data_IF_724753464477
#
_entry.id   IF_724753464477
#
_cell.length_a   1.000
_cell.length_b   1.000
_cell.length_c   1.000
_cell.angle_alpha   90.00
_cell.angle_beta   90.00
_cell.angle_gamma   90.00
#
_symmetry.space_group_name_H-M   'P 1'
#
loop_
_entity.id
_entity.type
_entity.pdbx_description
1 polymer ?
#
# COMPACT_ATOMS: atom_id res chain seq x y z
N UNK A 1 1.68 5.84 25.52
CA UNK A 1 1.72 4.67 24.55
C UNK A 1 1.81 4.38 23.11
N UNK A 2 3.17 3.88 22.56
CA UNK A 2 3.75 4.61 21.31
C UNK A 2 3.42 3.81 20.14
N UNK A 3 2.85 4.72 19.15
CA UNK A 3 2.66 4.38 17.99
C UNK A 3 3.59 3.12 16.83
N UNK A 4 4.37 2.81 17.49
CA UNK A 4 5.14 2.14 17.38
C UNK A 4 4.60 0.06 17.40
N UNK A 5 4.09 0.38 18.53
CA UNK A 5 3.79 -1.27 18.83
C UNK A 5 2.25 -1.54 18.37
N UNK A 6 1.48 -0.90 17.46
CA UNK A 6 0.66 -1.32 16.93
C UNK A 6 0.58 -2.21 15.88
N UNK A 7 1.73 -1.64 15.01
CA UNK A 7 2.30 -2.32 13.69
C UNK A 7 2.86 -3.68 13.70
N UNK A 8 3.48 -4.64 14.82
CA UNK A 8 3.86 -5.66 14.86
C UNK A 8 3.30 -6.98 14.73
N UNK A 9 1.56 -6.49 14.88
CA UNK A 9 0.91 -7.53 15.20
C UNK A 9 -0.05 -7.90 13.67
N UNK A 10 0.21 -6.92 12.86
CA UNK A 10 -0.46 -6.88 11.38
C UNK A 10 0.41 -7.65 10.64
N UNK A 11 -0.45 -9.29 9.49
CA UNK A 11 0.12 -9.19 8.59
C UNK A 11 0.67 -8.52 7.50
N UNK A 12 1.57 -8.96 6.99
CA UNK A 12 2.72 -8.44 6.10
C UNK A 12 2.63 -9.27 5.37
N UNK A 13 2.39 -8.43 3.49
CA UNK A 13 3.10 -10.10 2.43
C UNK A 13 4.46 -9.29 2.47
N UNK A 14 5.25 -10.53 1.95
CA UNK A 14 6.74 -10.74 1.83
C UNK A 14 6.45 -10.70 0.35
N UNK A 15 6.21 -11.85 -0.57
CA UNK A 15 5.84 -11.90 -1.64
C UNK A 15 4.65 -12.69 -2.05
N UNK A 16 3.66 -11.80 -3.59
CA UNK A 16 2.52 -12.19 -3.80
C UNK A 16 2.34 -12.46 -5.19
N UNK A 17 1.62 -13.48 -5.89
CA UNK A 17 1.51 -14.18 -7.18
C UNK A 17 -0.06 -13.48 -7.01
N UNK A 18 -0.68 -13.13 -8.12
CA UNK A 18 -2.18 -12.26 -8.25
C UNK A 18 -2.39 -12.42 -9.72
N UNK A 19 -3.00 -13.86 -9.99
CA UNK A 19 -2.99 -14.19 -11.74
C UNK A 19 -4.17 -13.15 -12.09
N UNK A 20 -5.14 -12.66 -11.58
CA UNK A 20 -5.86 -11.17 -11.88
C UNK A 20 -5.35 -10.12 -11.60
N UNK A 21 -4.02 -10.17 -12.01
CA UNK A 21 -3.25 -8.65 -11.84
C UNK A 21 -3.44 -7.45 -12.67
N UNK A 22 -3.33 -8.49 -13.93
CA UNK A 22 -3.42 -7.09 -14.89
C UNK A 22 -5.16 -6.97 -15.59
N UNK A 23 -5.59 -7.30 -14.84
CA UNK A 23 -7.34 -7.23 -15.03
C UNK A 23 -7.41 -5.68 -14.39
N UNK A 24 -7.78 -4.43 -15.23
CA UNK A 24 -7.65 -3.27 -14.23
C UNK A 24 -9.09 -3.27 -13.82
N UNK A 25 -10.28 -3.84 -13.64
CA UNK A 25 -11.37 -3.82 -13.24
C UNK A 25 -11.26 -4.94 -11.73
N UNK A 26 -10.14 -5.63 -11.59
CA UNK A 26 -10.46 -6.67 -10.47
C UNK A 26 -9.53 -5.83 -9.25
N UNK A 27 -10.54 -6.05 -8.54
CA UNK A 27 -9.77 -5.18 -6.98
C UNK A 27 -8.45 -5.86 -6.57
N UNK A 28 -7.23 -5.02 -6.64
CA UNK A 28 -6.30 -5.31 -6.31
C UNK A 28 -5.83 -6.20 -5.02
N UNK A 29 -5.42 -6.90 -4.50
CA UNK A 29 -4.77 -7.58 -3.54
C UNK A 29 -3.75 -6.91 -2.33
N UNK A 30 -4.94 -5.74 -1.52
CA UNK A 30 -4.11 -4.55 -0.64
C UNK A 30 -3.11 -5.47 0.76
N UNK A 31 -3.99 -6.42 0.80
CA UNK A 31 -3.59 -7.11 2.15
C UNK A 31 -3.73 -8.80 2.51
N UNK A 32 -3.15 -9.28 2.83
CA UNK A 32 -2.70 -10.60 3.73
C UNK A 32 -4.26 -10.95 4.69
N UNK A 33 -5.24 -12.32 4.13
CA UNK A 33 -6.13 -12.44 4.75
C UNK A 33 -6.31 -13.42 6.02
N UNK A 34 -5.15 -14.38 6.46
CA UNK A 34 -4.61 -15.19 7.37
C UNK A 34 -5.17 -14.67 8.76
N UNK A 35 -5.42 -13.39 8.96
CA UNK A 35 -5.85 -12.86 10.19
C UNK A 35 -7.57 -13.51 10.01
N UNK A 36 -7.75 -12.65 9.05
CA UNK A 36 -9.42 -12.88 9.23
C UNK A 36 -9.97 -14.62 9.12
N UNK A 37 -9.09 -15.35 8.36
CA UNK A 37 -9.38 -16.85 8.03
C UNK A 37 -9.46 -17.08 9.80
N UNK A 38 -8.24 -16.99 9.99
CA UNK A 38 -7.90 -18.21 11.37
C UNK A 38 -8.21 -17.43 12.76
N UNK A 39 -8.33 -16.61 12.17
CA UNK A 39 -9.55 -15.17 13.98
C UNK A 39 -8.97 -15.36 14.91
N UNK A 40 -9.40 -15.91 16.48
CA UNK A 40 -8.64 -16.15 17.64
C UNK A 40 -7.70 -16.77 17.53
N UNK A 41 -7.29 -17.95 16.77
CA UNK A 41 -6.76 -18.65 16.25
C UNK A 41 -4.81 -18.00 16.03
N UNK A 42 -5.29 -16.87 15.37
CA UNK A 42 -4.14 -16.12 14.81
C UNK A 42 -2.68 -15.89 15.29
N UNK A 43 -2.74 -15.66 16.87
CA UNK A 43 -1.29 -15.49 17.47
C UNK A 43 -1.16 -17.00 17.83
N UNK A 44 -1.63 -17.98 18.08
CA UNK A 44 -1.71 -19.12 18.73
C UNK A 44 -1.48 -20.33 18.13
N UNK A 45 -1.19 -19.60 16.80
CA UNK A 45 -1.34 -20.84 15.52
C UNK A 45 0.34 -21.31 16.07
N UNK A 46 0.55 -22.59 15.52
CA UNK A 46 1.63 -24.03 15.66
C UNK A 46 2.59 -23.84 13.86
N UNK A 47 3.37 -23.94 14.24
CA UNK A 47 4.04 -24.18 12.49
C UNK A 47 3.69 -25.64 12.64
N UNK A 48 3.81 -25.67 11.11
CA UNK A 48 2.81 -27.10 10.62
C UNK A 48 1.50 -27.22 10.53
N UNK A 49 0.51 -26.27 11.03
CA UNK A 49 -0.70 -26.17 10.78
C UNK A 49 -1.23 -25.54 9.34
N UNK A 50 -2.16 -26.28 8.96
CA UNK A 50 -2.76 -25.62 7.67
C UNK A 50 -4.71 -25.71 8.39
N UNK A 51 -5.40 -24.34 7.68
CA UNK A 51 -6.29 -24.23 8.00
C UNK A 51 -7.29 -23.83 6.29
N UNK A 52 -8.22 -24.41 6.37
CA UNK A 52 -8.98 -24.59 5.20
C UNK A 52 -10.40 -22.99 5.64
N UNK A 53 -10.37 -22.24 4.94
CA UNK A 53 -11.85 -21.85 5.33
C UNK A 53 -12.84 -22.45 5.45
N UNK A 54 -12.98 -23.45 4.42
CA UNK A 54 -14.28 -24.27 4.09
C UNK A 54 -14.65 -24.99 5.98
N UNK A 55 -13.93 -25.22 6.70
CA UNK A 55 -13.92 -26.21 8.05
C UNK A 55 -13.97 -24.88 8.55
N UNK A 56 -13.94 -23.37 9.00
CA UNK A 56 -14.22 -22.62 9.62
C UNK A 56 -15.37 -22.54 9.23
N UNK A 57 -15.97 -22.44 8.17
CA UNK A 57 -17.43 -21.87 7.79
C UNK A 57 -18.45 -22.84 8.68
N UNK A 58 -18.06 -24.15 8.88
CA UNK A 58 -19.02 -25.13 9.61
C UNK A 58 -19.24 -24.60 11.16
N UNK A 59 -18.11 -23.94 11.69
CA UNK A 59 -17.65 -23.63 13.33
C UNK A 59 -18.46 -22.44 13.49
N UNK A 60 -19.57 -22.77 14.59
CA UNK A 60 -20.58 -21.60 15.10
C UNK A 60 -20.16 -20.55 15.92
N UNK A 61 -18.42 -21.04 16.19
CA UNK A 61 -17.51 -19.75 17.14
C UNK A 61 -16.86 -18.66 16.24
N UNK A 62 -16.85 -19.55 14.71
CA UNK A 62 -15.91 -18.28 14.07
C UNK A 62 -16.87 -17.55 13.42
N UNK A 63 -16.21 -16.14 13.15
CA UNK A 63 -17.03 -15.01 12.45
C UNK A 63 -16.23 -14.47 11.57
N UNK A 64 -16.80 -14.46 10.40
CA UNK A 64 -16.16 -13.90 8.73
C UNK A 64 -16.02 -12.64 9.25
N UNK A 65 -15.22 -11.53 8.86
CA UNK A 65 -15.30 -10.46 8.20
C UNK A 65 -15.85 -9.74 7.03
N UNK A 66 -16.51 -8.62 7.08
CA UNK A 66 -17.50 -8.06 5.59
C UNK A 66 -16.41 -8.09 4.78
N UNK A 67 -15.06 -7.97 5.48
CA UNK A 67 -13.91 -7.45 4.37
C UNK A 67 -13.63 -8.56 3.68
N UNK A 68 -13.17 -9.67 4.20
CA UNK A 68 -13.01 -11.30 3.76
C UNK A 68 -14.04 -11.84 2.94
N UNK A 69 -15.11 -11.34 3.24
CA UNK A 69 -16.94 -11.58 2.44
C UNK A 69 -16.57 -10.96 1.48
N UNK A 70 -16.42 -9.68 1.19
CA UNK A 70 -16.77 -8.58 0.17
C UNK A 70 -15.37 -9.04 -0.92
N UNK A 71 -14.39 -9.13 -0.44
CA UNK A 71 -12.87 -9.64 -1.38
C UNK A 71 -12.90 -11.04 -2.25
N UNK A 72 -14.06 -11.68 -1.24
CA UNK A 72 -14.41 -13.38 -1.55
C UNK A 72 -15.03 -13.42 -2.72
N UNK A 73 -16.08 -12.31 -2.42
CA UNK A 73 -17.10 -11.97 -3.59
C UNK A 73 -16.64 -11.38 -4.91
N UNK A 74 -15.97 -10.23 -4.73
CA UNK A 74 -14.99 -9.88 -6.25
C UNK A 74 -14.22 -10.47 -7.20
N UNK A 75 -13.56 -11.78 -6.03
CA UNK A 75 -12.63 -12.02 -6.91
C UNK A 75 -12.99 -13.16 -7.29
N UNK A 76 -14.28 -13.87 -6.58
CA UNK A 76 -15.30 -15.56 -7.10
C UNK A 76 -13.66 -16.15 -6.27
N UNK A 77 -13.29 -15.72 -4.96
CA UNK A 77 -12.79 -16.76 -3.82
C UNK A 77 -13.85 -18.11 -2.91
N UNK A 78 -13.32 -18.86 -3.53
CA UNK A 78 -14.31 -19.96 -2.76
C UNK A 78 -13.69 -20.69 -1.40
N UNK A 79 -12.69 -21.11 -1.56
CA UNK A 79 -11.37 -21.48 -0.94
C UNK A 79 -10.41 -20.62 -0.06
N UNK A 80 -9.67 -20.48 0.71
CA UNK A 80 -8.37 -19.83 0.86
C UNK A 80 -7.92 -21.01 2.10
N UNK A 81 -6.59 -20.82 1.89
CA UNK A 81 -6.00 -21.88 2.97
C UNK A 81 -4.55 -21.59 2.93
N UNK A 82 -4.51 -21.26 4.47
CA UNK A 82 -3.62 -21.10 5.18
C UNK A 82 -2.73 -21.65 5.78
N UNK A 83 -1.15 -21.45 5.44
CA UNK A 83 -0.06 -23.05 6.20
C UNK A 83 0.70 -21.87 7.28
N UNK A 84 0.95 -22.32 8.19
CA UNK A 84 1.80 -21.87 9.49
C UNK A 84 3.14 -22.12 9.09
N UNK A 85 4.02 -21.52 8.30
CA UNK A 85 5.49 -21.95 8.00
C UNK A 85 6.17 -22.11 9.54
N UNK A 86 6.29 -20.87 10.34
CA UNK A 86 7.27 -20.71 11.11
C UNK A 86 6.27 -20.24 12.24
N UNK A 87 6.35 -20.77 13.49
CA UNK A 87 5.88 -19.82 15.02
C UNK A 87 6.85 -19.24 15.90
N UNK A 88 7.44 -18.38 16.02
CA UNK A 88 8.40 -17.58 17.14
C UNK A 88 7.62 -16.67 17.85
N UNK A 89 7.65 -16.45 19.03
CA UNK A 89 7.34 -15.54 20.20
C UNK A 89 7.32 -13.77 19.44
N UNK A 90 8.17 -14.04 18.18
CA UNK A 90 8.62 -12.61 17.60
C UNK A 90 8.22 -12.63 16.28
N UNK A 91 7.69 -13.59 15.42
CA UNK A 91 7.23 -13.56 14.44
C UNK A 91 7.17 -14.94 13.72
N UNK A 92 5.49 -14.72 13.17
CA UNK A 92 5.19 -15.46 12.15
C UNK A 92 4.66 -15.76 11.27
N UNK A 93 5.44 -16.57 10.21
CA UNK A 93 5.46 -16.38 8.85
C UNK A 93 4.24 -17.54 8.30
N UNK A 94 3.33 -16.90 7.16
CA UNK A 94 2.65 -17.79 6.54
C UNK A 94 2.66 -18.29 5.47
N UNK A 95 1.60 -19.12 4.38
CA UNK A 95 1.49 -19.10 3.47
C UNK A 95 0.26 -19.11 3.33
N UNK A 96 -0.70 -18.14 2.04
CA UNK A 96 -2.15 -18.54 1.66
C UNK A 96 -1.95 -18.87 0.06
N UNK A 97 -2.85 -19.60 0.10
CA UNK A 97 -3.54 -20.13 -1.39
C UNK A 97 -4.88 -19.58 -1.21
N UNK A 98 -5.14 -19.03 -2.33
CA UNK A 98 -6.79 -18.75 -2.56
C UNK A 98 -7.05 -19.34 -3.93
N UNK A 99 -8.41 -20.12 -3.94
CA UNK A 99 -8.84 -20.99 -5.42
C UNK A 99 -10.23 -20.87 -5.43
N UNK A 100 -10.27 -20.64 -6.63
CA UNK A 100 -11.65 -19.89 -7.20
C UNK A 100 -13.07 -20.72 -7.13
N UNK A 101 -12.82 -22.15 -6.84
CA UNK A 101 -13.36 -23.29 -6.72
C UNK A 101 -13.39 -23.91 -4.97
N UNK A 102 -14.12 -24.78 -4.18
CA UNK A 102 -14.20 -25.43 -3.07
C UNK A 102 -12.93 -27.17 -3.70
N UNK A 103 -12.23 -26.74 -2.28
CA UNK A 103 -11.27 -28.32 -2.52
C UNK A 103 -12.26 -29.51 -1.68
N UNK A 104 -11.92 -30.15 -3.04
CA UNK A 104 -12.21 -32.11 -2.29
C UNK A 104 -10.95 -32.12 -1.36
N UNK A 105 -11.96 -33.13 -0.39
CA UNK A 105 -11.12 -33.92 0.75
C UNK A 105 -10.18 -35.00 0.27
N UNK A 106 -9.72 -35.16 -0.91
CA UNK A 106 -8.34 -35.96 -1.30
C UNK A 106 -7.09 -34.63 -2.10
N UNK A 107 -7.76 -33.13 -2.29
CA UNK A 107 -6.81 -32.47 -2.70
C UNK A 107 -7.05 -31.56 -1.34
N UNK A 108 -7.58 -31.86 -0.32
CA UNK A 108 -6.97 -30.99 0.85
C UNK A 108 -6.00 -32.20 1.91
N UNK A 109 -5.74 -33.85 1.51
CA UNK A 109 -5.19 -34.46 2.02
C UNK A 109 -3.80 -34.17 1.20
N UNK A 110 -3.58 -33.90 0.02
CA UNK A 110 -2.71 -34.12 -0.68
C UNK A 110 -1.96 -32.90 -0.47
N UNK A 111 -2.42 -30.99 0.13
CA UNK A 111 -1.87 -30.02 0.41
C UNK A 111 -1.60 -30.45 1.64
N UNK A 112 -1.98 -30.66 2.47
CA UNK A 112 -1.46 -31.57 4.00
C UNK A 112 -0.25 -31.83 3.39
N UNK A 113 -0.18 -32.88 2.90
CA UNK A 113 1.05 -33.61 2.35
C UNK A 113 2.21 -33.04 2.38
N UNK A 114 1.94 -32.16 1.42
CA UNK A 114 3.04 -31.16 0.81
C UNK A 114 3.49 -30.12 2.15
N UNK A 115 2.69 -29.53 3.05
CA UNK A 115 2.87 -28.66 4.38
C UNK A 115 4.14 -29.11 5.33
N UNK A 116 4.61 -30.47 5.35
CA UNK A 116 5.91 -30.85 6.25
C UNK A 116 7.10 -30.28 5.38
N UNK A 117 6.81 -30.76 3.98
CA UNK A 117 7.94 -30.01 2.74
C UNK A 117 8.21 -28.63 2.87
N UNK A 118 6.77 -27.61 3.04
CA UNK A 118 6.86 -26.34 3.05
C UNK A 118 8.16 -26.16 3.77
N UNK A 119 6.93 -26.75 4.99
CA UNK A 119 8.04 -26.23 6.85
C UNK A 119 9.07 -25.99 6.88
N UNK A 120 9.92 -27.34 6.09
CA UNK A 120 11.27 -27.37 6.10
C UNK A 120 11.97 -26.67 5.32
N UNK A 121 11.64 -26.55 3.92
CA UNK A 121 12.07 -25.46 3.18
C UNK A 121 12.47 -24.21 3.68
N UNK A 122 11.14 -23.68 4.36
CA UNK A 122 11.05 -22.70 4.69
C UNK A 122 12.20 -22.32 6.03
N UNK A 123 12.58 -23.51 7.10
CA UNK A 123 12.89 -23.14 7.87
C UNK A 123 14.88 -23.49 7.28
N UNK A 124 15.08 -24.44 6.26
CA UNK A 124 16.30 -23.94 5.73
C UNK A 124 16.74 -23.01 4.79
N UNK A 125 15.91 -21.97 4.77
CA UNK A 125 16.02 -20.57 4.25
C UNK A 125 17.52 -19.81 4.67
N UNK A 126 18.09 -19.14 4.22
CA UNK A 126 19.01 -18.16 4.32
C UNK A 126 18.44 -17.15 4.81
N UNK A 127 18.64 -16.65 6.15
CA UNK A 127 18.35 -15.57 7.59
C UNK A 127 18.82 -14.47 6.66
N UNK A 128 17.87 -13.56 5.34
CA UNK A 128 18.36 -12.55 4.90
C UNK A 128 17.32 -11.87 3.59
N UNK A 129 17.11 -13.45 2.73
CA UNK A 129 16.57 -13.09 1.55
C UNK A 129 14.66 -12.45 1.77
N UNK A 130 14.07 -13.05 3.31
CA UNK A 130 12.92 -12.08 3.74
C UNK A 130 13.17 -10.86 2.94
N UNK A 131 14.28 -10.39 3.89
CA UNK A 131 14.08 -8.78 4.22
C UNK A 131 15.06 -8.19 3.08
N UNK A 132 15.72 -8.84 2.17
CA UNK A 132 16.00 -8.37 1.24
C UNK A 132 14.62 -8.35 -0.23
N UNK A 133 14.05 -9.37 -0.22
CA UNK A 133 12.77 -9.46 -0.88
C UNK A 133 11.74 -8.01 -0.56
N UNK A 134 11.88 -7.75 0.65
CA UNK A 134 10.85 -6.78 1.38
C UNK A 134 11.21 -5.47 0.85
N UNK A 135 12.68 -5.58 0.86
CA UNK A 135 13.51 -3.86 0.25
C UNK A 135 13.47 -3.53 -0.97
N UNK A 136 13.83 -4.84 -1.81
CA UNK A 136 13.38 -4.85 -3.24
C UNK A 136 12.12 -4.31 -3.62
N UNK A 137 10.90 -5.25 -3.59
CA UNK A 137 9.49 -4.48 -3.47
C UNK A 137 8.90 -3.18 -2.64
N UNK A 138 9.78 -3.07 -2.11
CA UNK A 138 9.66 -1.35 -0.98
C UNK A 138 10.11 -0.49 -2.14
N UNK A 139 11.34 -0.99 -2.69
CA UNK A 139 12.50 -0.16 -4.11
C UNK A 139 11.19 -0.51 -5.15
N UNK A 140 10.27 -1.04 -5.85
CA UNK A 140 9.77 -1.36 -7.14
C UNK A 140 8.15 -0.47 -6.28
N UNK A 141 8.08 -0.25 -5.42
CA UNK A 141 6.87 0.37 -5.10
C UNK A 141 6.87 1.83 -5.27
N UNK A 142 8.01 2.59 -4.34
CA UNK A 142 8.17 3.86 -4.56
C UNK A 142 8.32 3.73 -6.36
N UNK A 143 9.31 3.42 -7.25
CA UNK A 143 9.06 3.39 -8.42
C UNK A 143 8.08 3.46 -9.51
N UNK A 144 7.35 2.83 -9.18
CA UNK A 144 6.13 2.57 -9.75
C UNK A 144 5.67 3.78 -9.21
N UNK A 145 4.94 4.31 -7.66
CA UNK A 145 4.40 5.36 -7.74
C UNK A 145 5.14 6.53 -7.94
N UNK A 146 6.01 6.71 -7.94
CA UNK A 146 6.88 7.86 -8.42
C UNK A 146 6.44 8.06 -10.13
N UNK A 147 6.62 7.18 -10.88
CA UNK A 147 6.38 6.56 -12.37
C UNK A 147 5.18 7.22 -11.96
N UNK A 148 3.55 6.77 -11.83
CA UNK A 148 2.34 7.02 -11.59
C UNK A 148 2.21 8.63 -11.66
N UNK A 149 3.07 8.61 -10.76
CA UNK A 149 3.15 10.51 -10.05
C UNK A 149 4.26 11.26 -11.14
N UNK A 150 4.66 11.03 -12.25
CA UNK A 150 5.03 11.56 -12.69
C UNK A 150 3.87 12.91 -13.13
N UNK A 151 4.73 14.49 -13.01
CA UNK A 151 3.44 15.42 -13.34
C UNK A 151 3.14 15.84 -14.69
N UNK A 152 2.29 15.02 -15.18
CA UNK A 152 2.46 15.64 -16.57
C UNK A 152 3.06 17.39 -16.92
N UNK A 153 3.87 17.64 -17.88
CA UNK A 153 4.03 18.87 -17.94
C UNK A 153 2.87 19.95 -18.38
N UNK A 154 1.90 19.66 -18.25
CA UNK A 154 0.61 20.43 -18.44
C UNK A 154 -0.78 20.49 -17.61
N UNK A 155 -0.22 19.76 -16.24
CA UNK A 155 -1.23 19.54 -15.51
C UNK A 155 -0.82 20.69 -13.91
N UNK A 156 -1.77 21.34 -13.65
CA UNK A 156 -1.86 22.57 -13.10
C UNK A 156 -1.60 22.13 -11.56
N UNK A 157 -0.32 22.31 -10.99
CA UNK A 157 -0.04 21.84 -9.94
C UNK A 157 -0.66 22.23 -8.48
N UNK A 158 -1.69 23.67 -8.77
CA UNK A 158 -2.40 24.37 -8.01
C UNK A 158 -4.32 23.40 -8.15
N UNK A 159 -4.34 23.12 -8.91
CA UNK A 159 -5.28 22.26 -9.47
C UNK A 159 -6.40 21.32 -8.18
N UNK A 160 -7.05 21.55 -8.34
CA UNK A 160 -8.25 21.07 -7.19
C UNK A 160 -8.10 19.34 -7.44
N UNK A 161 -7.46 18.75 -8.12
CA UNK A 161 -7.36 17.39 -8.04
C UNK A 161 -5.79 16.99 -7.72
N UNK A 162 -5.38 18.41 -6.92
CA UNK A 162 -3.59 17.87 -6.74
C UNK A 162 -2.25 17.17 -7.20
N UNK A 163 -2.25 16.68 -8.62
CA UNK A 163 -1.53 16.76 -9.23
C UNK A 163 -0.38 16.20 -8.54
N UNK A 164 0.39 16.83 -7.89
CA UNK A 164 1.79 17.23 -7.64
C UNK A 164 1.63 16.26 -5.97
N UNK A 165 0.41 15.91 -5.45
CA UNK A 165 0.03 15.18 -3.97
C UNK A 165 0.85 15.82 -3.16
N UNK A 166 0.52 17.18 -3.12
CA UNK A 166 1.43 18.23 -1.97
C UNK A 166 0.20 18.17 -0.78
N UNK A 167 1.02 17.80 0.29
CA UNK A 167 0.58 18.03 1.57
C UNK A 167 -0.12 19.38 1.75
N UNK A 168 -1.14 19.45 2.34
CA UNK A 168 -2.03 20.66 2.70
C UNK A 168 -1.15 22.05 3.40
N UNK A 169 0.19 21.67 3.82
CA UNK A 169 0.99 22.76 3.93
C UNK A 169 2.20 22.97 2.94
N UNK A 170 2.34 22.49 1.98
CA UNK A 170 2.81 22.74 1.15
C UNK A 170 2.41 23.28 0.01
N UNK A 171 1.17 22.64 0.00
CA UNK A 171 0.03 23.73 -1.05
C UNK A 171 -0.59 24.79 -0.76
N UNK A 172 -0.15 25.03 0.81
CA UNK A 172 -0.66 26.67 1.35
C UNK A 172 0.51 27.11 0.95
N UNK A 173 1.94 26.84 0.74
CA UNK A 173 3.05 27.74 0.60
C UNK A 173 3.01 27.89 -1.00
N UNK A 174 2.94 26.95 -1.76
CA UNK A 174 2.76 27.51 -3.20
C UNK A 174 1.94 28.24 -3.48
N UNK A 175 0.63 28.41 -2.95
CA UNK A 175 -0.81 29.39 -3.02
C UNK A 175 -0.19 30.72 -2.34
N UNK A 176 0.59 30.91 -1.63
CA UNK A 176 1.16 32.14 -0.77
C UNK A 176 2.29 32.66 -2.19
N UNK A 177 3.01 32.03 -2.42
CA UNK A 177 4.16 32.02 -3.69
C UNK A 177 3.88 32.62 -5.01
N UNK A 178 2.27 31.78 -5.52
CA UNK A 178 1.88 32.57 -6.75
C UNK A 178 1.47 33.69 -6.25
N UNK A 179 0.68 33.97 -4.98
CA UNK A 179 0.30 35.54 -5.03
C UNK A 179 1.61 36.68 -4.96
N UNK A 180 3.00 36.11 -5.18
CA UNK A 180 3.66 36.90 -5.17
C UNK A 180 4.63 37.10 -3.92
N UNK A 181 4.11 36.50 -2.35
CA UNK A 181 5.23 36.40 -1.26
C UNK A 181 6.14 35.80 -1.70
N UNK A 182 7.62 36.45 -0.91
CA UNK A 182 8.37 36.34 -0.36
C UNK A 182 8.51 35.16 0.29
N UNK A 183 9.77 33.99 0.66
CA UNK A 183 9.67 33.00 1.76
C UNK A 183 9.83 34.00 2.64
N UNK A 184 10.00 34.90 2.95
CA UNK A 184 9.77 35.90 4.88
C UNK A 184 8.54 35.99 4.63
N UNK A 185 7.65 36.43 3.64
CA UNK A 185 6.29 36.65 4.00
C UNK A 185 5.59 35.09 3.95
N UNK A 186 6.15 34.56 3.47
CA UNK A 186 5.37 32.80 3.55
C UNK A 186 5.32 32.55 5.04
N UNK A 187 6.66 33.36 5.56
CA UNK A 187 6.95 32.99 7.11
C UNK A 187 6.02 33.46 8.09
N UNK A 188 5.66 34.75 7.61
CA UNK A 188 5.01 35.43 8.47
C UNK A 188 3.29 34.95 8.19
N UNK A 189 2.66 35.16 7.24
CA UNK A 189 1.45 34.62 6.53
C UNK A 189 1.09 32.80 7.30
N UNK A 190 2.01 32.60 7.20
CA UNK A 190 1.63 30.97 8.16
C UNK A 190 2.18 30.35 9.44
N UNK A 191 2.92 31.61 10.14
CA UNK A 191 3.46 31.41 11.16
C UNK A 191 4.45 30.16 11.31
N UNK A 192 5.59 30.51 10.44
CA UNK A 192 6.35 28.94 10.29
C UNK A 192 7.94 29.74 10.37
N UNK A 193 8.77 28.69 10.91
CA UNK A 193 10.03 29.10 10.83
C UNK A 193 10.21 29.08 9.49
N UNK A 194 11.46 30.20 8.99
CA UNK A 194 12.28 29.97 7.69
C UNK A 194 12.52 28.50 7.32
N UNK A 195 13.67 27.76 8.92
CA UNK A 195 13.85 26.35 8.29
C UNK A 195 13.09 25.36 7.82
N UNK A 196 11.45 25.59 8.82
CA UNK A 196 10.55 24.65 7.91
C UNK A 196 10.12 25.07 6.79
N UNK A 197 10.11 26.14 6.42
CA UNK A 197 9.42 26.49 5.07
C UNK A 197 10.82 26.43 4.24
N UNK A 198 11.91 26.32 4.03
CA UNK A 198 13.10 25.43 3.47
C UNK A 198 12.85 23.85 3.46
N UNK A 199 12.22 23.58 4.26
CA UNK A 199 11.66 22.00 4.42
C UNK A 199 11.02 21.97 3.67
N UNK A 200 10.03 22.48 3.64
CA UNK A 200 8.35 22.51 2.54
C UNK A 200 8.96 22.48 1.11
N UNK A 201 9.67 23.53 0.79
CA UNK A 201 10.51 23.81 -0.89
C UNK A 201 11.33 22.83 -1.06
N UNK A 202 11.80 21.98 -0.32
CA UNK A 202 13.08 20.83 -0.73
C UNK A 202 12.04 19.87 -1.14
N UNK A 203 10.45 19.26 0.03
CA UNK A 203 9.68 18.37 -0.58
C UNK A 203 9.02 19.18 -1.81
N UNK A 204 8.63 20.22 -1.81
CA UNK A 204 7.88 20.41 -2.80
C UNK A 204 8.36 20.52 -3.97
N UNK A 205 9.80 21.06 -4.49
CA UNK A 205 10.77 20.55 -5.79
C UNK A 205 10.97 19.30 -5.76
N UNK A 206 11.26 17.99 -4.78
CA UNK A 206 11.24 16.74 -5.05
C UNK A 206 9.87 16.26 -5.39
N UNK A 207 8.96 16.72 -5.12
CA UNK A 207 7.11 16.16 -5.61
C UNK A 207 6.88 17.32 -7.19
N UNK A 208 7.41 17.85 -7.46
CA UNK A 208 7.04 18.79 -8.61
C UNK A 208 8.14 18.45 -9.85
N UNK A 209 9.35 17.89 -9.05
CA UNK A 209 10.18 17.59 -10.42
C UNK A 209 10.84 18.62 -10.96
N UNK A 210 11.00 19.84 -10.24
CA UNK A 210 11.46 21.23 -10.47
C UNK A 210 12.97 21.50 -9.49
N UNK A 211 14.11 22.45 -10.22
CA UNK A 211 15.25 22.37 -9.80
C UNK A 211 15.21 23.83 -8.99
N UNK A 212 14.45 24.65 -8.93
CA UNK A 212 14.25 25.34 -8.08
C UNK A 212 13.35 26.52 -7.94
N UNK A 213 13.20 27.46 -6.84
CA UNK A 213 12.37 28.28 -7.18
C UNK A 213 11.69 29.40 -8.55
N UNK A 214 12.89 29.36 -9.55
CA UNK A 214 12.27 30.37 -10.63
C UNK A 214 11.43 29.22 -11.38
N UNK A 215 11.41 27.78 -11.77
CA UNK A 215 10.83 26.77 -12.11
C UNK A 215 9.64 26.37 -11.51
N UNK A 216 9.85 26.16 -10.21
CA UNK A 216 8.33 26.16 -9.38
C UNK A 216 7.14 27.40 -10.00
N UNK A 217 7.91 28.93 -10.20
CA UNK A 217 7.02 29.83 -10.38
C UNK A 217 6.70 29.33 -11.77
N UNK A 218 7.60 29.37 -12.74
CA UNK A 218 7.08 29.19 -14.17
C UNK A 218 5.79 28.18 -14.03
N UNK A 219 6.08 27.26 -13.61
CA UNK A 219 4.91 26.16 -13.54
C UNK A 219 3.73 26.55 -12.91
N UNK A 220 3.71 26.79 -11.39
CA UNK A 220 2.60 27.59 -11.32
C UNK A 220 1.33 28.97 -11.92
N UNK A 221 2.67 29.09 -12.04
CA UNK A 221 1.79 31.01 -13.35
C UNK A 221 1.41 29.76 -15.08
N UNK A 222 2.30 29.33 -15.41
CA UNK A 222 1.85 28.91 -16.68
C UNK A 222 0.57 27.85 -16.60
N UNK A 223 0.23 27.38 -15.81
CA UNK A 223 -1.15 26.73 -15.06
C UNK A 223 -2.26 27.20 -15.41
N UNK A 224 -1.91 28.75 -14.78
CA UNK A 224 -3.05 29.62 -14.34
C UNK A 224 -3.60 29.86 -15.73
N UNK A 225 -2.71 30.48 -16.46
CA UNK A 225 -2.80 31.22 -17.77
C UNK A 225 -4.43 29.91 -18.63
N UNK A 226 -3.44 28.57 -18.78
CA UNK A 226 -3.93 27.65 -19.42
C UNK A 226 -5.94 27.12 -18.44
N UNK A 227 -5.88 27.22 -17.42
CA UNK A 227 -6.60 27.41 -16.92
C UNK A 227 -7.82 27.88 -17.36
N UNK A 228 -7.39 29.79 -17.42
CA UNK A 228 -8.25 30.99 -17.63
C UNK A 228 -8.52 30.74 -19.10
N UNK A 229 -7.83 30.63 -20.21
CA UNK A 229 -7.67 30.33 -21.35
C UNK A 229 -8.84 28.94 -21.38
N UNK A 230 -9.28 28.21 -21.04
CA UNK A 230 -10.04 27.26 -21.36
C UNK A 230 -11.51 27.75 -20.55
N UNK A 231 -11.51 28.18 -19.82
CA UNK A 231 -13.02 28.71 -19.35
C UNK A 231 -13.40 30.24 -19.82
N UNK A 232 -12.63 30.41 -20.64
CA UNK A 232 -12.97 31.52 -21.95
C UNK A 232 -13.05 30.75 -23.37
N UNK A 233 -13.15 30.14 -23.61
CA UNK A 233 -14.02 29.23 -24.98
C UNK A 233 -14.77 28.63 -25.03
N UNK A 234 -15.42 28.32 -23.88
CA UNK A 234 -16.40 28.00 -23.07
C UNK A 234 -17.71 28.59 -22.92
N UNK A 235 -17.91 29.87 -23.95
CA UNK A 235 -18.83 30.98 -23.11
C UNK A 235 -19.36 31.37 -24.82
#
# INVERSE_FOLDING_TARGET
MSRHQKQQDRPRAVAMMDAKSDDAEAVTIRRPFCQDVMGYFFTKARASTVWFLSDHLSDGNWVSTQTLENWRATREIEEVVVVVLAGSLRQQDYIEFHFARPLEYSEKLELEALVPTLVRSWSGRKTGLVTQAQMDDRMIRHRAAAQEHRLKPEASILGVSNPANLSRAEFRVCVMLSRGLSVKGVTEELSLSEATVRTHLRSIYSKTEVSGMPELMYRILSSENDEAGRLRQTR
#
